data_IF_000059463263
#
_entry.id   IF_000059463263
#
_cell.length_a   1.000
_cell.length_b   1.000
_cell.length_c   1.000
_cell.angle_alpha   90.00
_cell.angle_beta   90.00
_cell.angle_gamma   90.00
#
_symmetry.space_group_name_H-M   'P 1'
#
loop_
_entity.id
_entity.type
_entity.pdbx_description
1 polymer ?
#
# COMPACT_ATOMS: atom_id res chain seq x y z
N UNK A 1 8.30 4.97 2.23
CA UNK A 1 7.27 6.48 2.52
C UNK A 1 6.24 6.49 1.48
N UNK A 2 6.82 6.71 0.50
CA UNK A 2 5.58 7.41 -0.83
C UNK A 2 4.66 6.01 -0.60
N UNK A 3 4.13 5.01 -0.53
CA UNK A 3 2.93 4.21 -0.49
C UNK A 3 2.33 4.61 0.91
N UNK A 4 2.75 4.63 2.22
CA UNK A 4 2.20 5.60 2.93
C UNK A 4 1.32 6.58 2.77
N UNK A 5 1.93 7.60 2.45
CA UNK A 5 1.54 9.31 2.56
C UNK A 5 1.02 9.28 1.31
N UNK A 6 0.90 8.36 0.10
CA UNK A 6 -0.30 8.69 -0.83
C UNK A 6 -1.53 7.84 -0.04
N UNK A 7 -1.58 6.68 0.40
CA UNK A 7 -2.90 6.42 1.23
C UNK A 7 -3.06 7.23 2.00
N UNK A 8 -2.28 7.76 2.74
CA UNK A 8 -2.94 8.79 3.98
C UNK A 8 -3.55 9.81 3.01
N UNK A 9 -3.14 10.37 1.99
CA UNK A 9 -3.52 11.50 1.52
C UNK A 9 -5.08 11.18 1.26
N UNK A 10 -4.91 9.63 0.10
CA UNK A 10 -6.51 9.43 -0.38
C UNK A 10 -7.11 9.30 0.76
N UNK A 11 -6.87 8.67 2.08
CA UNK A 11 -7.81 8.76 2.82
C UNK A 11 -8.76 10.08 3.41
N UNK A 12 -7.51 11.14 3.56
CA UNK A 12 -7.82 12.37 4.35
C UNK A 12 -9.37 13.02 3.35
N UNK A 13 -9.37 12.22 2.18
CA UNK A 13 -10.22 12.84 0.74
C UNK A 13 -11.25 11.98 0.53
N UNK A 14 -11.55 10.73 1.84
CA UNK A 14 -12.47 9.90 2.09
C UNK A 14 -12.38 8.87 0.47
N UNK A 15 -11.27 8.73 0.29
CA UNK A 15 -10.99 7.36 -0.76
C UNK A 15 -10.65 6.63 -0.08
N UNK A 16 -10.96 5.55 -0.46
CA UNK A 16 -10.31 3.76 -0.12
C UNK A 16 -9.44 3.57 -0.47
N UNK A 17 -8.36 2.80 -0.61
CA UNK A 17 -7.47 2.49 -0.83
C UNK A 17 -7.30 0.71 -0.87
N UNK A 18 -6.14 0.11 -1.31
CA UNK A 18 -5.54 -1.61 -1.30
C UNK A 18 -4.30 -0.83 -1.31
N UNK A 19 -3.52 -1.76 -0.93
CA UNK A 19 -1.71 -2.37 -1.53
C UNK A 19 -1.65 -3.89 -2.09
N UNK A 20 -1.79 -3.66 -2.47
CA UNK A 20 -1.32 -5.27 -3.54
C UNK A 20 0.08 -5.61 -4.50
N UNK A 21 0.12 -6.98 -4.57
CA UNK A 21 1.82 -7.12 -4.57
C UNK A 21 1.50 -8.25 -5.41
N UNK A 22 1.15 -8.17 -6.87
CA UNK A 22 1.20 -9.00 -7.88
C UNK A 22 2.51 -9.05 -9.06
N UNK A 23 3.75 -7.97 -8.11
CA UNK A 23 4.95 -8.58 -8.67
C UNK A 23 5.31 -9.65 -7.67
N UNK A 24 6.29 -10.44 -8.23
CA UNK A 24 6.98 -10.17 -10.11
C UNK A 24 6.33 -10.72 -10.79
N UNK A 25 4.94 -11.37 -10.93
CA UNK A 25 4.16 -12.08 -11.77
C UNK A 25 3.86 -11.18 -13.21
N UNK A 26 3.53 -9.86 -12.59
CA UNK A 26 3.07 -9.22 -13.63
C UNK A 26 4.01 -8.34 -14.21
N UNK A 27 4.99 -8.25 -13.94
CA UNK A 27 6.20 -7.08 -14.49
C UNK A 27 6.26 -7.12 -15.93
N UNK A 28 6.88 -8.14 -16.45
CA UNK A 28 7.29 -8.26 -18.18
C UNK A 28 5.68 -7.75 -18.54
N UNK A 29 4.72 -8.08 -18.15
CA UNK A 29 3.69 -6.80 -18.86
C UNK A 29 3.40 -5.62 -18.42
N UNK A 30 3.51 -5.58 -17.27
CA UNK A 30 3.72 -3.89 -16.99
C UNK A 30 4.72 -3.06 -17.50
N UNK A 31 6.33 -4.21 -17.59
CA UNK A 31 6.91 -3.51 -18.70
C UNK A 31 6.90 -2.99 -19.97
N UNK A 32 5.77 -3.47 -21.16
CA UNK A 32 6.77 -4.17 -22.32
C UNK A 32 4.90 -2.98 -22.47
N UNK A 33 3.43 -2.99 -22.13
CA UNK A 33 2.24 -2.16 -21.97
C UNK A 33 2.44 -0.86 -22.09
N UNK A 34 3.23 -0.57 -21.53
CA UNK A 34 3.42 0.98 -20.70
C UNK A 34 4.33 1.64 -20.60
N UNK A 35 5.61 1.04 -21.86
CA UNK A 35 6.91 1.46 -21.93
C UNK A 35 7.55 1.59 -21.13
N UNK A 36 7.94 0.88 -19.61
CA UNK A 36 8.32 1.65 -18.64
C UNK A 36 9.94 1.00 -18.76
N UNK A 37 10.82 1.70 -18.27
CA UNK A 37 12.03 1.09 -18.24
C UNK A 37 12.75 0.21 -17.26
N UNK A 38 13.41 -0.96 -17.84
CA UNK A 38 12.83 -2.32 -17.20
C UNK A 38 14.59 -2.11 -16.10
N UNK A 39 14.63 -1.13 -15.67
CA UNK A 39 15.71 -1.16 -14.66
C UNK A 39 14.86 0.04 -13.22
N UNK A 40 13.22 -0.14 -13.65
CA UNK A 40 12.28 0.37 -12.85
C UNK A 40 11.83 -0.92 -12.12
N UNK A 41 12.13 -1.07 -10.92
CA UNK A 41 11.04 -2.37 -10.11
C UNK A 41 10.62 -1.87 -9.69
N UNK A 42 9.14 -2.78 -10.08
CA UNK A 42 7.63 -2.89 -9.52
C UNK A 42 7.73 -3.05 -8.29
N UNK A 43 6.99 -2.50 -7.01
CA UNK A 43 6.94 -2.56 -5.68
C UNK A 43 6.12 -3.04 -5.14
N UNK A 44 4.81 -2.21 -5.73
CA UNK A 44 3.58 -2.94 -5.40
C UNK A 44 2.18 -1.72 -6.07
N UNK A 45 1.14 -2.01 -6.28
CA UNK A 45 0.11 -1.69 -6.95
C UNK A 45 -0.81 -1.09 -5.53
N UNK A 46 -1.26 0.29 -5.74
CA UNK A 46 -2.41 0.67 -4.99
C UNK A 46 -3.23 1.07 -6.00
N UNK A 47 -4.57 0.27 -4.99
CA UNK A 47 -5.80 0.31 -5.97
C UNK A 47 -7.18 1.10 -5.00
N UNK A 48 -7.63 2.00 -5.40
CA UNK A 48 -8.02 3.07 -4.55
C UNK A 48 -9.42 3.73 -5.90
N UNK A 49 -10.57 3.84 -4.62
CA UNK A 49 -11.79 4.42 -5.40
C UNK A 49 -12.81 4.71 -4.32
N UNK A 50 -13.88 5.05 -4.63
CA UNK A 50 -14.82 5.25 -3.46
C UNK A 50 -14.92 4.10 -2.68
N UNK A 51 -15.59 4.80 -1.54
CA UNK A 51 -15.40 3.37 -0.44
C UNK A 51 -17.07 2.77 -0.10
N UNK A 52 -17.02 1.61 -0.54
CA UNK A 52 -18.39 0.92 -0.57
C UNK A 52 -18.57 -0.06 0.07
N UNK A 53 -17.69 -0.23 1.28
CA UNK A 53 -17.02 -1.41 2.29
C UNK A 53 -16.22 -0.83 3.28
N UNK A 54 -16.62 -0.70 4.50
CA UNK A 54 -16.20 -0.35 5.75
C UNK A 54 -14.47 -1.42 5.55
N UNK A 55 -13.91 -0.88 6.55
CA UNK A 55 -12.71 -1.70 6.79
C UNK A 55 -12.83 -2.51 7.70
N UNK A 56 -12.47 -4.00 7.77
CA UNK A 56 -12.11 -4.59 8.55
C UNK A 56 -11.71 -4.58 9.54
N UNK A 57 -12.16 -4.98 11.16
CA UNK A 57 -11.47 -5.21 12.29
C UNK A 57 -10.50 -5.64 12.47
N UNK A 58 -9.08 -4.19 13.36
CA UNK A 58 -7.69 -4.49 13.03
C UNK A 58 -7.34 -4.48 14.36
N UNK A 59 -6.88 -5.50 14.56
CA UNK A 59 -6.20 -6.22 15.99
C UNK A 59 -4.72 -5.36 16.14
N UNK A 60 -3.94 -5.13 17.25
CA UNK A 60 -2.88 -4.45 17.61
C UNK A 60 -2.19 -5.70 18.67
N UNK A 61 -1.18 -5.62 19.05
CA UNK A 61 -0.24 -5.95 19.21
C UNK A 61 -0.16 -5.66 20.82
N UNK A 62 0.20 -6.56 22.33
CA UNK A 62 0.72 -5.72 23.64
C UNK A 62 1.73 -4.54 23.55
N UNK A 63 1.41 -3.30 24.41
CA UNK A 63 2.21 -2.31 24.12
C UNK A 63 3.71 -2.91 24.71
N UNK A 64 3.70 -3.45 26.38
CA UNK A 64 4.79 -3.95 26.48
C UNK A 64 5.53 -4.82 25.89
N UNK A 65 5.29 -5.60 24.72
CA UNK A 65 5.98 -6.21 23.96
C UNK A 65 6.55 -5.23 22.32
N UNK A 66 5.99 -3.86 22.25
CA UNK A 66 6.00 -3.40 21.64
C UNK A 66 7.03 -2.39 21.46
N UNK A 67 7.40 -1.26 23.17
CA UNK A 67 7.61 -0.25 23.41
C UNK A 67 8.53 -0.26 24.82
N UNK A 68 9.84 -0.10 25.01
CA UNK A 68 10.16 0.08 25.92
C UNK A 68 10.40 1.38 26.18
N UNK A 69 10.64 1.69 27.65
CA UNK A 69 10.61 3.69 28.23
C UNK A 69 11.45 3.23 29.33
N UNK A 70 13.24 4.01 28.86
CA UNK A 70 14.23 3.95 30.02
C UNK A 70 14.10 5.69 30.35
N UNK A 71 14.31 5.89 31.79
CA UNK A 71 14.65 7.34 32.45
C UNK A 71 15.89 7.88 32.23
#
# INVERSE_FOLDING_TARGET
>A
MAQLSVWTALAAENVGASLQHYNPIIDDEVHATWDIPRHWKLRAQMVFGSIEQEASEKNYIEDDARFKIFK
#
